data_IF_597064413317
#
_entry.id   IF_597064413317
#
_cell.length_a   1.000
_cell.length_b   1.000
_cell.length_c   1.000
_cell.angle_alpha   90.00
_cell.angle_beta   90.00
_cell.angle_gamma   90.00
#
_symmetry.space_group_name_H-M   'P 1'
#
loop_
_entity.id
_entity.type
_entity.pdbx_description
1 polymer ?
#
# COMPACT_ATOMS: atom_id res chain seq x y z
N UNK A 1 26.70 5.21 -4.53
CA UNK A 1 25.76 5.00 -4.60
C UNK A 1 25.14 5.49 -3.08
N UNK A 2 23.79 6.44 -3.39
CA UNK A 2 23.79 6.75 -1.77
C UNK A 2 22.25 5.76 -1.23
N UNK A 3 22.12 5.20 -0.86
CA UNK A 3 21.62 3.76 -0.04
C UNK A 3 20.28 4.42 0.80
N UNK A 4 19.12 4.82 0.43
CA UNK A 4 18.32 5.55 0.38
C UNK A 4 17.52 4.42 1.85
N UNK A 5 17.97 4.73 3.17
CA UNK A 5 16.57 3.58 3.87
C UNK A 5 15.24 3.41 3.52
N UNK A 6 14.77 2.47 3.41
CA UNK A 6 13.35 2.53 3.20
C UNK A 6 12.59 3.38 4.13
N UNK A 7 12.92 3.77 5.82
CA UNK A 7 12.33 4.43 6.54
C UNK A 7 12.12 5.82 5.98
N UNK A 8 12.90 6.14 4.91
CA UNK A 8 12.75 7.64 4.03
C UNK A 8 11.80 7.74 3.46
N UNK A 9 10.33 7.11 3.74
CA UNK A 9 9.20 7.48 2.83
C UNK A 9 9.38 8.13 1.71
N UNK A 10 9.78 9.69 2.39
CA UNK A 10 9.61 11.04 0.86
C UNK A 10 10.90 10.69 0.61
N UNK A 11 11.70 10.04 0.19
CA UNK A 11 12.70 9.77 -0.68
C UNK A 11 13.46 8.75 -1.54
N UNK A 12 12.39 7.69 -0.75
CA UNK A 12 12.13 6.44 -1.46
C UNK A 12 11.67 6.20 -2.32
N UNK A 13 9.92 6.30 -2.36
CA UNK A 13 8.92 6.46 -3.32
C UNK A 13 9.62 7.36 -4.63
N UNK A 14 9.98 8.03 -4.49
CA UNK A 14 10.43 9.01 -5.64
C UNK A 14 11.78 8.75 -6.63
N UNK A 15 12.59 8.11 -5.67
CA UNK A 15 13.63 7.17 -6.45
C UNK A 15 13.08 5.83 -7.14
N UNK A 16 12.54 5.06 -6.17
CA UNK A 16 11.66 4.06 -6.88
C UNK A 16 10.58 4.23 -8.41
N UNK A 17 9.68 5.67 -8.17
CA UNK A 17 9.35 6.26 -9.23
C UNK A 17 10.60 5.94 -11.03
N UNK A 18 11.39 7.11 -10.34
CA UNK A 18 12.49 7.73 -11.07
C UNK A 18 13.12 6.59 -11.67
N UNK A 19 13.38 5.35 -11.08
CA UNK A 19 14.23 4.18 -11.52
C UNK A 19 13.30 3.50 -12.68
N UNK A 20 12.06 3.74 -12.67
CA UNK A 20 11.22 3.09 -13.61
C UNK A 20 10.49 4.12 -15.00
N UNK A 21 10.30 5.30 -14.35
CA UNK A 21 10.28 6.44 -15.61
C UNK A 21 11.72 7.09 -15.95
N UNK A 22 12.42 5.64 -17.36
CA UNK A 22 13.21 6.94 -18.10
C UNK A 22 13.11 7.84 -18.40
N UNK A 23 13.37 9.16 -18.16
CA UNK A 23 13.50 10.63 -18.74
C UNK A 23 12.02 11.49 -18.15
N UNK A 24 11.66 11.28 -17.14
CA UNK A 24 10.68 12.44 -16.50
C UNK A 24 11.61 13.72 -15.46
N UNK A 25 11.26 15.42 -16.78
CA UNK A 25 11.46 16.60 -16.45
C UNK A 25 10.99 17.43 -15.24
N UNK A 26 10.08 16.85 -14.21
CA UNK A 26 9.70 17.40 -13.44
C UNK A 26 9.22 16.47 -12.16
N UNK A 27 9.05 16.86 -10.77
CA UNK A 27 8.55 16.01 -9.78
C UNK A 27 6.81 15.58 -10.22
N UNK A 28 6.33 16.27 -11.22
CA UNK A 28 5.11 15.76 -10.90
C UNK A 28 5.12 14.61 -12.09
N UNK A 29 6.12 14.93 -13.42
CA UNK A 29 5.89 13.64 -14.12
C UNK A 29 6.28 12.25 -13.46
N UNK A 30 7.01 12.32 -13.02
CA UNK A 30 7.25 11.11 -11.46
C UNK A 30 5.68 10.41 -11.29
N UNK A 31 4.50 11.65 -11.06
CA UNK A 31 3.72 11.04 -10.11
C UNK A 31 2.43 11.06 -11.33
N UNK A 32 2.73 11.32 -12.54
CA UNK A 32 2.13 11.08 -13.95
C UNK A 32 1.88 9.30 -14.15
N UNK A 33 0.83 8.99 -14.18
CA UNK A 33 0.97 7.51 -14.52
C UNK A 33 0.05 7.45 -15.25
N UNK A 34 -0.21 7.18 -16.73
CA UNK A 34 -1.28 7.08 -18.09
C UNK A 34 -2.13 8.62 -18.17
N UNK A 35 -1.15 9.39 -18.04
CA UNK A 35 -1.65 10.68 -17.98
C UNK A 35 -2.94 11.31 -16.94
N UNK A 36 -2.81 10.39 -15.47
CA UNK A 36 -3.47 11.23 -14.62
C UNK A 36 -2.55 11.50 -13.23
N UNK A 37 -2.27 12.38 -12.17
CA UNK A 37 -1.49 13.24 -11.65
C UNK A 37 -1.66 12.99 -10.55
N UNK A 38 -1.23 12.12 -9.79
CA UNK A 38 -1.50 10.98 -8.38
C UNK A 38 -1.36 12.52 -7.49
N UNK A 39 -1.95 12.11 -5.77
CA UNK A 39 -1.20 13.64 -5.34
C UNK A 39 -0.63 13.41 -4.32
N UNK A 40 0.22 11.90 -4.80
CA UNK A 40 1.37 11.73 -3.58
C UNK A 40 2.01 10.20 -4.12
N UNK A 41 3.66 10.19 -4.16
CA UNK A 41 4.40 9.24 -4.95
C UNK A 41 4.27 8.02 -4.64
N UNK A 42 3.53 7.78 -3.09
CA UNK A 42 2.86 6.72 -2.79
C UNK A 42 1.75 6.52 -3.72
N UNK A 43 0.49 7.32 -4.05
CA UNK A 43 -0.29 6.95 -5.27
C UNK A 43 0.10 6.42 -6.31
N UNK A 44 0.97 7.48 -6.63
CA UNK A 44 1.68 6.94 -7.92
C UNK A 44 2.33 5.74 -7.98
N UNK A 45 3.12 5.63 -7.14
CA UNK A 45 4.02 4.08 -6.95
C UNK A 45 2.84 2.91 -6.60
N UNK A 46 1.76 2.89 -6.10
CA UNK A 46 0.41 2.18 -6.39
C UNK A 46 -0.14 1.94 -7.67
N UNK A 47 -0.40 3.30 -7.74
CA UNK A 47 -1.19 2.95 -9.64
C UNK A 47 0.10 2.64 -10.81
N UNK A 48 1.25 2.17 -10.33
CA UNK A 48 2.30 1.64 -11.37
C UNK A 48 2.14 0.72 -11.14
N UNK A 49 1.60 -0.07 -10.63
CA UNK A 49 1.84 -1.47 -9.71
C UNK A 49 3.06 -1.85 -8.97
N UNK A 50 3.93 -0.62 -8.53
CA UNK A 50 5.20 -1.36 -7.60
C UNK A 50 4.96 -1.49 -6.37
N UNK A 51 3.77 -1.08 -5.77
CA UNK A 51 3.48 -1.85 -4.50
C UNK A 51 2.03 -2.43 -4.46
N UNK A 52 2.57 -3.75 -4.20
CA UNK A 52 0.83 -4.58 -3.78
C UNK A 52 0.07 -4.23 -3.61
N UNK A 53 -1.29 -4.54 -3.99
CA UNK A 53 -2.47 -3.45 -3.42
C UNK A 53 -2.96 -4.19 -2.16
N UNK A 54 -3.51 -3.40 -1.13
CA UNK A 54 -3.89 -4.24 0.22
C UNK A 54 -5.58 -4.66 -0.80
N UNK A 55 -5.86 -4.71 -1.36
CA UNK A 55 -7.27 -4.72 -1.95
C UNK A 55 -7.41 -6.31 -1.87
N UNK A 56 -7.09 -7.81 -1.81
CA UNK A 56 -6.81 -8.57 -2.13
C UNK A 56 -7.26 -8.92 -0.36
N UNK A 57 -6.21 -8.49 0.48
CA UNK A 57 -6.39 -8.43 1.73
C UNK A 57 -7.88 -7.90 2.61
N UNK A 58 -7.92 -6.76 1.91
CA UNK A 58 -9.33 -5.68 2.48
C UNK A 58 -10.63 -6.45 1.66
N UNK A 59 -10.74 -7.50 0.47
CA UNK A 59 -11.51 -8.09 0.32
C UNK A 59 -11.76 -9.04 1.29
N UNK A 60 -10.44 -10.19 1.54
CA UNK A 60 -10.35 -11.33 2.56
C UNK A 60 -11.21 -10.57 3.90
N UNK A 61 -10.50 -9.38 4.58
CA UNK A 61 -11.12 -9.08 5.69
C UNK A 61 -12.75 -8.48 5.71
N UNK A 62 -13.25 -8.10 4.73
CA UNK A 62 -14.51 -8.18 4.35
C UNK A 62 -15.19 -9.22 4.76
N UNK A 63 -15.30 -10.02 3.91
CA UNK A 63 -15.47 -11.23 4.10
C UNK A 63 -15.74 -12.00 5.65
N UNK A 64 -14.74 -12.28 5.86
CA UNK A 64 -14.29 -12.15 7.25
C UNK A 64 -15.18 -11.61 8.07
N UNK A 65 -15.21 -10.13 8.25
CA UNK A 65 -16.18 -9.58 8.89
C UNK A 65 -17.81 -9.86 8.81
N UNK A 66 -18.25 -10.17 7.86
CA UNK A 66 -19.67 -10.61 7.69
C UNK A 66 -19.81 -12.13 8.18
N UNK A 67 -18.45 -13.00 8.41
CA UNK A 67 -18.81 -14.48 8.66
C UNK A 67 -18.72 -14.64 9.47
N UNK A 68 -17.58 -13.88 9.93
CA UNK A 68 -16.95 -14.43 11.63
C UNK A 68 -16.91 -13.54 12.89
N UNK A 69 -16.73 -13.85 13.95
CA UNK A 69 -17.39 -12.95 15.04
C UNK A 69 -16.14 -12.32 14.66
N UNK A 70 -15.77 -11.44 15.74
CA UNK A 70 -14.31 -10.15 16.20
C UNK A 70 -13.35 -11.13 16.01
N UNK A 71 -13.24 -11.77 17.33
CA UNK A 71 -12.16 -12.76 17.51
C UNK A 71 -11.55 -13.45 16.68
N UNK A 72 -12.47 -13.99 15.70
CA UNK A 72 -11.60 -15.23 14.64
C UNK A 72 -11.65 -13.68 13.78
N UNK A 73 -12.07 -12.72 13.64
CA UNK A 73 -11.19 -11.34 13.01
C UNK A 73 -10.22 -11.17 12.89
N UNK A 74 -9.77 -10.84 14.04
CA UNK A 74 -8.45 -10.44 14.92
C UNK A 74 -7.36 -11.56 13.94
N UNK A 75 -7.89 -12.80 14.41
CA UNK A 75 -6.28 -13.79 14.26
C UNK A 75 -6.88 -13.82 12.16
N UNK A 76 -7.80 -13.77 11.31
CA UNK A 76 -7.42 -13.67 10.17
C UNK A 76 -6.83 -12.68 9.70
N UNK A 77 -6.36 -11.19 10.62
CA UNK A 77 -5.92 -10.02 10.43
C UNK A 77 -4.19 -10.04 10.96
N UNK A 78 -4.29 -11.23 12.39
CA UNK A 78 -2.65 -11.37 12.39
C UNK A 78 -1.79 -12.28 11.12
N UNK A 79 -2.68 -13.61 10.91
CA UNK A 79 -2.33 -13.89 9.85
C UNK A 79 -1.84 -13.55 8.48
N UNK A 80 -2.76 -12.55 8.19
CA UNK A 80 -2.36 -11.32 6.88
C UNK A 80 -1.15 -10.80 7.56
N UNK A 81 -0.92 -10.37 8.28
CA UNK A 81 0.30 -9.58 8.71
C UNK A 81 1.37 -10.40 9.10
N UNK A 82 1.41 -11.55 9.83
CA UNK A 82 2.49 -12.88 9.49
C UNK A 82 3.11 -13.55 8.42
N UNK A 83 1.94 -13.23 7.65
CA UNK A 83 2.34 -14.54 6.18
C UNK A 83 2.24 -13.72 5.13
N UNK A 84 1.12 -12.75 4.70
CA UNK A 84 1.01 -11.81 3.60
C UNK A 84 2.17 -10.22 3.50
N UNK A 85 2.37 -10.13 1.97
CA UNK A 85 2.84 -8.71 2.07
C UNK A 85 1.86 -7.89 2.02
N UNK A 86 1.48 -7.33 3.30
CA UNK A 86 0.42 -6.23 3.14
C UNK A 86 1.20 -5.01 3.56
N UNK A 87 1.13 -4.44 2.55
CA UNK A 87 2.06 -3.12 1.86
C UNK A 87 1.44 -2.12 2.79
N UNK A 88 -0.29 -1.80 3.50
CA UNK A 88 -0.08 -1.00 5.05
C UNK A 88 -0.82 -1.49 5.65
N UNK A 89 -0.37 -2.20 6.42
CA UNK A 89 -0.83 -3.04 7.82
C UNK A 89 -1.83 -2.30 8.81
N UNK A 90 -1.43 -0.77 8.70
CA UNK A 90 -2.08 0.26 9.72
C UNK A 90 -3.25 0.70 9.16
N UNK A 91 -3.48 0.97 7.81
CA UNK A 91 -4.48 1.04 6.90
C UNK A 91 -5.67 -0.19 7.08
N UNK A 92 -4.97 -1.30 7.10
CA UNK A 92 -5.93 -2.53 6.92
C UNK A 92 -6.73 -2.67 8.02
N UNK A 93 -6.02 -2.32 9.50
CA UNK A 93 -6.62 -2.50 10.68
C UNK A 93 -7.36 -1.16 10.90
N UNK A 94 -7.06 0.26 10.12
CA UNK A 94 -8.07 0.97 10.56
C UNK A 94 -9.92 0.90 9.83
N UNK A 95 -9.92 0.69 8.74
CA UNK A 95 -10.64 -0.05 7.81
C UNK A 95 -11.60 -0.84 8.46
N UNK A 96 -10.74 -1.80 8.97
CA UNK A 96 -11.52 -3.01 9.82
C UNK A 96 -11.84 -3.05 11.25
N UNK A 97 -11.48 -2.08 11.96
CA UNK A 97 -11.74 -1.61 13.62
C UNK A 97 -12.70 -2.17 14.44
N UNK A 98 -14.32 -1.67 13.54
CA UNK A 98 -15.33 -1.42 14.10
C UNK A 98 -15.66 -2.77 13.97
N UNK A 99 -15.37 -3.47 12.64
CA UNK A 99 -15.78 -5.30 13.03
C UNK A 99 -15.02 -6.10 13.88
N UNK A 100 -13.81 -5.30 14.64
CA UNK A 100 -12.94 -6.19 15.65
C UNK A 100 -12.89 -5.93 16.82
N UNK A 101 -14.18 -4.93 17.17
CA UNK A 101 -14.23 -4.37 18.67
C UNK A 101 -15.23 -5.73 19.11
#
# INVERSE_FOLDING_TARGET
MYTVSPKDIEKFHPRMLSVHVPGVASFQDIRTIEGEVHPTFQTAARARGLLEDDTEWSAVMTEAALSQPALSLRKVFCILIAFSSVSDPCRLWLDHRDSMI
#
